data_IF_775447393416
#
_entry.id   IF_775447393416
#
_cell.length_a   1.000
_cell.length_b   1.000
_cell.length_c   1.000
_cell.angle_alpha   90.00
_cell.angle_beta   90.00
_cell.angle_gamma   90.00
#
_symmetry.space_group_name_H-M   'P 1'
#
loop_
_entity.id
_entity.type
_entity.pdbx_description
1 polymer ?
#
# COMPACT_ATOMS: atom_id res chain seq x y z
N UNK A 1 25.31 -61.96 28.73
CA UNK A 1 25.38 -60.83 28.55
C UNK A 1 25.88 -60.13 27.27
N UNK A 2 24.75 -59.89 26.49
CA UNK A 2 25.63 -59.13 25.19
C UNK A 2 24.00 -58.66 24.83
N UNK A 3 23.91 -56.94 24.25
CA UNK A 3 22.69 -56.09 24.16
C UNK A 3 21.40 -56.54 23.55
N UNK A 4 20.18 -56.21 23.78
CA UNK A 4 19.51 -56.18 22.98
C UNK A 4 19.28 -55.06 21.65
N UNK A 5 20.39 -54.96 20.48
CA UNK A 5 19.85 -53.70 19.66
C UNK A 5 18.85 -53.35 19.17
N UNK A 6 18.23 -52.22 20.01
CA UNK A 6 16.86 -51.96 19.04
C UNK A 6 16.88 -50.52 18.04
N UNK A 7 16.72 -50.93 16.76
CA UNK A 7 16.85 -50.21 15.88
C UNK A 7 15.67 -48.95 15.73
N UNK A 8 15.88 -47.62 16.34
CA UNK A 8 14.89 -46.81 16.36
C UNK A 8 15.28 -46.19 14.99
N UNK A 9 14.09 -46.33 14.30
CA UNK A 9 14.47 -44.98 13.15
C UNK A 9 14.32 -43.71 13.03
N UNK A 10 15.66 -43.31 13.22
CA UNK A 10 15.71 -41.55 13.29
C UNK A 10 14.88 -40.90 12.09
N UNK A 11 13.91 -40.20 12.57
CA UNK A 11 12.92 -39.67 11.87
C UNK A 11 13.81 -38.02 11.46
N UNK A 12 14.73 -38.05 10.80
CA UNK A 12 15.01 -36.80 10.21
C UNK A 12 14.02 -36.13 9.61
N UNK A 13 13.35 -35.11 10.60
CA UNK A 13 13.17 -33.96 10.52
C UNK A 13 13.78 -33.06 9.80
N UNK A 14 13.75 -32.97 8.09
CA UNK A 14 14.46 -32.06 7.53
C UNK A 14 14.14 -30.16 7.78
N UNK A 15 14.86 -30.18 8.18
CA UNK A 15 14.65 -28.69 8.86
C UNK A 15 13.42 -27.77 7.68
N UNK A 16 12.78 -27.15 7.65
CA UNK A 16 11.96 -26.68 6.15
C UNK A 16 13.00 -25.42 5.53
N UNK A 17 13.17 -25.03 5.00
CA UNK A 17 13.79 -23.96 4.41
C UNK A 17 13.79 -22.90 5.21
N UNK A 18 14.11 -21.93 5.54
CA UNK A 18 13.55 -20.53 6.14
C UNK A 18 14.17 -19.86 4.81
N UNK A 19 12.95 -19.44 4.26
CA UNK A 19 13.14 -18.11 3.17
C UNK A 19 11.95 -17.40 3.88
N UNK A 20 12.29 -15.81 3.49
CA UNK A 20 11.66 -14.68 4.01
C UNK A 20 11.71 -13.19 3.64
N UNK A 21 10.34 -12.53 3.35
CA UNK A 21 9.64 -11.63 2.33
C UNK A 21 10.71 -10.04 2.93
N UNK A 22 10.47 -9.63 1.38
CA UNK A 22 11.57 -9.67 0.52
C UNK A 22 12.97 -8.95 1.15
N UNK A 23 13.18 -9.62 2.19
CA UNK A 23 14.41 -9.11 3.59
C UNK A 23 15.22 -8.98 3.10
N UNK A 24 15.73 -10.24 1.65
CA UNK A 24 16.58 -9.96 0.61
C UNK A 24 17.20 -8.60 -0.04
N UNK A 25 16.03 -7.61 -0.10
CA UNK A 25 15.63 -6.60 -0.88
C UNK A 25 16.77 -5.29 -0.67
N UNK A 26 16.87 -5.19 0.80
CA UNK A 26 18.12 -4.30 1.19
C UNK A 26 19.70 -4.03 0.22
N UNK A 27 19.95 -5.39 -0.83
CA UNK A 27 20.79 -4.69 -1.62
C UNK A 27 20.62 -3.99 -2.81
N UNK A 28 19.00 -4.70 -3.39
CA UNK A 28 18.80 -4.07 -4.66
C UNK A 28 18.11 -2.79 -4.28
N UNK A 29 17.65 -2.49 -3.30
CA UNK A 29 16.68 -1.38 -3.27
C UNK A 29 17.61 -0.11 -2.66
N UNK A 30 18.44 -0.68 -1.92
CA UNK A 30 18.74 0.25 -0.34
C UNK A 30 18.54 0.78 0.74
N UNK A 31 17.08 -0.16 0.77
CA UNK A 31 16.11 0.23 1.96
C UNK A 31 16.87 -0.66 3.17
N UNK A 32 18.01 0.47 3.79
CA UNK A 32 18.31 0.13 4.93
C UNK A 32 17.60 -0.76 5.95
N UNK A 33 15.93 -0.04 6.21
CA UNK A 33 15.62 -0.59 7.06
C UNK A 33 14.99 -2.38 7.06
N UNK A 34 15.32 -2.81 5.97
CA UNK A 34 14.98 -4.25 5.60
C UNK A 34 15.86 -4.90 6.12
N UNK A 35 17.40 -5.17 6.13
CA UNK A 35 18.42 -5.12 6.91
C UNK A 35 18.15 -5.46 8.17
N UNK A 36 17.84 -4.65 8.65
CA UNK A 36 17.33 -4.24 10.39
C UNK A 36 16.33 -5.35 10.34
N UNK A 37 15.17 -6.27 9.78
CA UNK A 37 14.57 -6.93 10.01
C UNK A 37 15.14 -7.97 9.69
N UNK A 38 15.96 -8.28 8.70
CA UNK A 38 16.55 -9.10 8.63
C UNK A 38 17.25 -10.15 9.77
N UNK A 39 18.08 -9.33 10.07
CA UNK A 39 18.93 -9.53 11.37
C UNK A 39 17.71 -9.61 12.57
N UNK A 40 16.49 -8.92 12.84
CA UNK A 40 15.64 -9.35 13.63
C UNK A 40 15.06 -10.83 14.17
N UNK A 41 14.71 -11.26 12.61
CA UNK A 41 14.12 -12.37 12.44
C UNK A 41 15.53 -13.22 12.59
N UNK A 42 16.99 -13.11 12.64
CA UNK A 42 17.86 -14.12 13.08
C UNK A 42 18.18 -13.99 14.58
N UNK A 43 17.14 -13.06 15.07
CA UNK A 43 17.61 -12.71 16.45
C UNK A 43 18.84 -12.08 17.05
N UNK A 44 19.66 -11.82 16.08
CA UNK A 44 21.31 -10.66 16.39
C UNK A 44 20.30 -9.54 16.59
N UNK A 45 19.26 -8.78 16.05
CA UNK A 45 18.60 -7.42 16.77
C UNK A 45 17.51 -8.20 17.39
N UNK A 46 17.54 -7.24 18.99
CA UNK A 46 16.77 -7.27 19.72
C UNK A 46 14.85 -6.36 18.89
N UNK A 47 13.89 -7.19 19.46
CA UNK A 47 12.52 -6.89 19.03
C UNK A 47 12.50 -6.74 17.24
N UNK A 48 11.47 -5.86 16.86
CA UNK A 48 10.72 -6.03 15.46
C UNK A 48 11.02 -6.58 14.65
N UNK A 49 10.66 -7.83 15.40
CA UNK A 49 10.66 -9.06 14.43
C UNK A 49 8.66 -8.93 13.76
N UNK A 50 9.14 -9.50 12.36
CA UNK A 50 7.71 -9.24 11.96
C UNK A 50 6.82 -10.97 11.92
N UNK A 51 5.37 -10.72 11.81
CA UNK A 51 4.82 -12.16 11.78
C UNK A 51 5.12 -13.05 10.72
N UNK A 52 4.53 -14.27 10.81
CA UNK A 52 4.60 -15.38 9.96
C UNK A 52 4.14 -14.50 8.71
N UNK A 53 3.10 -14.66 8.29
CA UNK A 53 2.97 -14.25 6.83
C UNK A 53 3.50 -12.51 6.47
N UNK A 54 4.69 -12.11 6.98
CA UNK A 54 5.59 -11.38 6.78
C UNK A 54 6.84 -11.66 5.86
N UNK A 55 7.39 -13.21 5.90
CA UNK A 55 8.34 -13.85 5.78
C UNK A 55 8.45 -15.02 4.62
N UNK A 56 8.18 -14.91 3.59
CA UNK A 56 8.15 -15.76 2.40
C UNK A 56 8.87 -14.70 1.20
N UNK A 57 9.78 -15.34 0.52
CA UNK A 57 11.23 -14.11 0.01
C UNK A 57 10.88 -13.03 -1.42
N UNK A 58 11.82 -12.50 -1.98
CA UNK A 58 11.77 -11.33 -3.12
C UNK A 58 10.83 -12.18 -4.14
N UNK A 59 11.01 -13.32 -4.90
CA UNK A 59 11.05 -14.27 -5.62
C UNK A 59 9.53 -15.36 -5.55
N UNK A 60 9.07 -15.13 -4.14
CA UNK A 60 7.33 -15.52 -3.46
C UNK A 60 6.84 -14.47 -4.01
N UNK A 61 6.99 -13.24 -4.00
CA UNK A 61 6.30 -12.01 -4.43
C UNK A 61 5.81 -12.23 -6.09
N UNK A 62 4.86 -12.77 -5.95
CA UNK A 62 4.30 -12.76 -7.60
C UNK A 62 2.97 -11.81 -8.03
N UNK A 63 3.04 -12.16 -9.53
CA UNK A 63 1.88 -11.22 -9.92
C UNK A 63 0.67 -12.42 -10.38
N UNK A 64 -0.39 -12.98 -9.85
CA UNK A 64 -1.23 -13.92 -10.21
C UNK A 64 -2.03 -13.90 -11.26
N UNK A 65 -2.33 -12.88 -12.02
CA UNK A 65 -3.18 -12.55 -12.87
C UNK A 65 -2.68 -12.25 -14.72
N UNK A 66 -1.55 -12.79 -14.25
CA UNK A 66 -0.91 -11.99 -15.61
C UNK A 66 -1.52 -13.22 -16.62
N UNK A 67 -1.74 -12.73 -17.51
CA UNK A 67 -2.24 -13.57 -18.84
C UNK A 67 -3.76 -13.46 -18.77
N UNK A 68 -4.12 -13.13 -17.85
CA UNK A 68 -5.85 -12.90 -16.87
C UNK A 68 -6.51 -11.96 -17.99
N UNK A 69 -7.48 -12.23 -18.97
CA UNK A 69 -7.88 -11.29 -19.97
C UNK A 69 -9.40 -10.78 -19.33
N UNK A 70 -9.77 -11.27 -18.81
CA UNK A 70 -11.18 -10.72 -18.02
C UNK A 70 -11.32 -9.29 -17.35
N UNK A 71 -12.61 -9.27 -17.26
CA UNK A 71 -12.75 -7.80 -16.21
C UNK A 71 -14.52 -8.27 -15.67
N UNK A 72 -13.76 -8.81 -14.32
CA UNK A 72 -14.88 -9.51 -12.90
C UNK A 72 -15.41 -8.34 -12.42
N UNK A 73 -15.06 -7.05 -12.34
CA UNK A 73 -15.54 -6.41 -11.58
C UNK A 73 -17.31 -5.56 -12.80
N UNK A 74 -17.43 -6.06 -13.86
CA UNK A 74 -18.62 -5.98 -14.93
C UNK A 74 -19.61 -6.26 -14.33
N UNK A 75 -19.48 -7.62 -13.74
CA UNK A 75 -20.66 -8.95 -12.89
C UNK A 75 -20.37 -9.06 -11.81
N UNK A 76 -20.99 -8.02 -10.72
CA UNK A 76 -21.23 -8.52 -9.43
C UNK A 76 -21.79 -9.97 -9.01
N UNK A 77 -21.63 -10.93 -8.15
CA UNK A 77 -22.62 -11.74 -7.42
C UNK A 77 -23.46 -10.73 -6.36
N UNK A 78 -24.36 -11.10 -6.63
CA UNK A 78 -25.88 -10.67 -5.74
C UNK A 78 -25.58 -11.35 -4.57
N UNK A 79 -25.80 -12.58 -4.24
CA UNK A 79 -25.87 -13.00 -3.35
C UNK A 79 -24.53 -13.00 -2.40
N UNK A 80 -22.86 -13.05 -2.93
CA UNK A 80 -22.03 -12.73 -1.88
C UNK A 80 -22.21 -10.57 -1.29
N UNK A 81 -22.83 -10.27 -2.77
CA UNK A 81 -22.94 -8.98 -2.32
C UNK A 81 -24.22 -8.60 -1.28
N UNK A 82 -25.25 -9.52 -1.09
CA UNK A 82 -26.38 -9.23 0.10
C UNK A 82 -25.50 -9.83 1.28
N UNK A 83 -24.74 -10.64 0.97
CA UNK A 83 -24.13 -11.95 2.22
C UNK A 83 -22.79 -10.73 2.88
N UNK A 84 -22.24 -9.70 2.14
CA UNK A 84 -21.56 -8.82 2.22
C UNK A 84 -22.25 -7.53 3.91
N UNK A 85 -23.66 -7.21 2.67
CA UNK A 85 -24.59 -6.22 3.72
C UNK A 85 -25.65 -6.92 4.94
N UNK A 86 -25.05 -8.15 5.08
CA UNK A 86 -25.54 -8.74 6.46
C UNK A 86 -24.08 -8.68 7.41
N UNK A 87 -23.40 -8.83 6.59
CA UNK A 87 -21.75 -8.78 7.76
C UNK A 87 -22.14 -7.07 7.94
N UNK A 88 -22.46 -5.95 7.00
CA UNK A 88 -21.95 -4.81 7.50
C UNK A 88 -23.10 -4.14 8.45
N UNK A 89 -24.50 -5.07 8.40
CA UNK A 89 -26.01 -4.81 9.76
C UNK A 89 -26.02 -3.06 8.95
N UNK A 90 -26.64 -2.55 10.45
CA UNK A 90 -27.25 -0.90 10.30
C UNK A 90 -26.11 -0.25 10.03
N UNK A 91 -24.95 -0.11 10.23
CA UNK A 91 -23.84 0.90 9.09
C UNK A 91 -24.01 0.27 7.74
N UNK A 92 -24.35 -0.68 7.11
CA UNK A 92 -24.35 -0.86 5.88
C UNK A 92 -24.33 0.72 4.41
N UNK A 93 -24.78 1.05 5.29
CA UNK A 93 -25.41 2.64 4.59
C UNK A 93 -24.23 3.70 4.62
N UNK A 94 -23.67 3.46 5.78
CA UNK A 94 -21.79 4.45 5.90
C UNK A 94 -21.24 3.99 5.15
N UNK A 95 -20.80 2.41 4.85
CA UNK A 95 -19.93 1.90 3.54
C UNK A 95 -20.15 1.97 2.49
N UNK A 96 -19.14 1.42 1.84
CA UNK A 96 -18.72 0.65 0.12
C UNK A 96 -17.69 -0.12 0.51
N UNK A 97 -18.05 -1.14 0.12
CA UNK A 97 -16.92 -2.35 -0.40
C UNK A 97 -16.54 -2.49 -1.41
N UNK A 98 -15.88 -3.14 -1.71
CA UNK A 98 -15.22 -4.27 -2.81
C UNK A 98 -14.91 -4.93 -2.80
N UNK A 99 -15.03 -6.57 -2.95
CA UNK A 99 -14.47 -7.66 -2.94
C UNK A 99 -14.28 -8.57 -4.19
N UNK A 100 -12.80 -8.95 -4.42
CA UNK A 100 -12.65 -9.64 -5.80
C UNK A 100 -12.17 -10.60 -4.71
N UNK A 101 -13.64 -12.19 -4.92
CA UNK A 101 -12.14 -13.20 -4.52
C UNK A 101 -11.64 -14.13 -5.78
N UNK A 102 -10.50 -14.59 -5.46
CA UNK A 102 -9.57 -15.13 -6.31
C UNK A 102 -8.61 -16.04 -6.46
N UNK A 103 -9.28 -17.00 -5.34
CA UNK A 103 -9.20 -18.79 -4.65
C UNK A 103 -8.94 -19.63 -5.58
N UNK A 104 -10.54 -19.74 -6.78
CA UNK A 104 -10.35 -19.65 -7.96
C UNK A 104 -10.05 -18.69 -9.10
N UNK A 105 -8.88 -19.05 -9.60
CA UNK A 105 -8.39 -17.68 -10.68
C UNK A 105 -9.11 -18.38 -12.14
N UNK A 106 -9.63 -19.32 -11.72
CA UNK A 106 -10.48 -19.80 -13.49
C UNK A 106 -11.95 -18.96 -13.10
N UNK A 107 -12.54 -19.11 -11.74
CA UNK A 107 -13.74 -18.43 -11.53
C UNK A 107 -13.92 -17.02 -10.79
N UNK A 108 -13.36 -16.19 -10.94
CA UNK A 108 -13.22 -15.08 -10.30
C UNK A 108 -14.41 -14.67 -9.65
N UNK A 109 -15.17 -14.54 -8.20
CA UNK A 109 -16.41 -13.93 -7.70
C UNK A 109 -16.14 -12.41 -7.33
N UNK A 110 -16.83 -11.72 -8.01
CA UNK A 110 -16.64 -10.38 -7.68
C UNK A 110 -18.04 -10.02 -6.63
N UNK A 111 -18.23 -9.14 -5.89
CA UNK A 111 -19.21 -8.68 -4.69
C UNK A 111 -18.78 -7.03 -4.61
N UNK A 112 -19.83 -6.76 -4.48
CA UNK A 112 -20.22 -4.66 -4.40
C UNK A 112 -21.21 -4.24 -3.23
N UNK A 113 -20.80 -3.31 -2.41
CA UNK A 113 -21.87 -2.53 -2.13
C UNK A 113 -21.22 -1.05 -1.30
N UNK A 114 -22.28 -0.57 -2.29
CA UNK A 114 -22.38 1.21 -2.66
C UNK A 114 -20.79 1.54 -3.51
N UNK A 115 -20.47 0.71 -4.21
CA UNK A 115 -18.94 0.84 -4.31
C UNK A 115 -18.64 1.73 -5.51
N UNK A 116 -19.65 2.55 -6.31
CA UNK A 116 -19.22 3.68 -7.14
C UNK A 116 -19.09 5.24 -5.75
N UNK A 117 -19.62 5.00 -5.04
CA UNK A 117 -19.38 6.13 -3.97
C UNK A 117 -18.64 6.95 -3.33
N UNK A 118 -17.98 8.02 -3.43
CA UNK A 118 -17.00 8.74 -3.67
C UNK A 118 -16.76 9.37 -2.56
N UNK A 119 -15.46 9.19 -2.56
CA UNK A 119 -15.22 9.37 -1.13
C UNK A 119 -13.77 10.09 -1.22
N UNK A 120 -13.16 10.57 0.16
CA UNK A 120 -11.81 11.22 -0.17
C UNK A 120 -10.95 10.09 0.42
N UNK A 121 -9.68 9.76 -0.75
CA UNK A 121 -9.14 8.50 -0.60
C UNK A 121 -7.72 8.95 0.77
N UNK A 122 -7.84 9.93 1.30
CA UNK A 122 -6.53 10.15 1.94
C UNK A 122 -5.28 9.46 2.05
N UNK A 123 -4.92 8.78 2.73
CA UNK A 123 -3.59 8.23 2.20
C UNK A 123 -3.57 6.79 1.00
N UNK A 124 -4.47 6.45 0.68
CA UNK A 124 -4.81 5.77 -0.34
C UNK A 124 -4.26 6.43 -1.61
N UNK A 125 -4.32 7.84 -1.68
CA UNK A 125 -3.96 8.37 -2.64
C UNK A 125 -2.67 8.43 -2.93
N UNK A 126 -1.37 8.05 -1.91
CA UNK A 126 -0.45 7.72 -2.52
C UNK A 126 0.44 6.41 -3.12
N UNK A 127 -0.97 5.46 -3.37
CA UNK A 127 -0.47 4.91 -4.70
C UNK A 127 -0.82 5.51 -6.41
N UNK A 128 -1.59 6.29 -6.03
CA UNK A 128 -1.50 7.36 -7.25
C UNK A 128 0.14 8.09 -7.63
N UNK A 129 0.37 8.74 -6.28
CA UNK A 129 2.23 9.17 -6.71
C UNK A 129 2.98 8.11 -6.77
N UNK A 130 3.07 6.71 -6.42
CA UNK A 130 3.61 5.74 -6.73
C UNK A 130 3.53 5.18 -8.37
N UNK A 131 2.22 5.14 -8.84
CA UNK A 131 1.54 4.87 -10.11
C UNK A 131 2.57 5.83 -11.16
N UNK A 132 2.41 7.19 -10.71
CA UNK A 132 2.74 8.07 -11.54
C UNK A 132 4.61 8.20 -11.80
N UNK A 133 4.82 8.05 -10.54
CA UNK A 133 6.37 7.75 -10.77
C UNK A 133 6.96 6.31 -11.47
N UNK A 134 6.21 5.45 -11.49
CA UNK A 134 6.62 4.59 -12.28
C UNK A 134 5.88 4.72 -13.77
N UNK A 135 5.26 5.15 -13.79
CA UNK A 135 4.69 5.94 -15.79
C UNK A 135 5.93 7.00 -15.81
N UNK A 136 6.07 7.41 -14.92
CA UNK A 136 7.19 9.06 -15.17
C UNK A 136 8.57 8.48 -15.97
N UNK A 137 8.66 7.05 -14.88
CA UNK A 137 9.99 6.43 -15.39
C UNK A 137 10.11 5.63 -16.26
N UNK A 138 9.10 5.04 -16.84
CA UNK A 138 8.91 4.28 -18.29
C UNK A 138 8.48 4.99 -19.51
N UNK A 139 8.08 6.28 -19.17
CA UNK A 139 8.48 7.86 -20.28
C UNK A 139 9.69 8.13 -20.49
N UNK A 140 10.82 7.98 -19.73
CA UNK A 140 11.65 8.59 -19.78
C UNK A 140 13.12 6.97 -20.36
N UNK A 141 12.42 5.89 -19.64
CA UNK A 141 13.28 4.59 -19.86
C UNK A 141 12.53 3.27 -20.11
N UNK A 142 11.82 3.68 -21.45
CA UNK A 142 10.42 2.75 -21.87
C UNK A 142 10.77 1.29 -21.64
N UNK A 143 11.97 0.98 -22.61
CA UNK A 143 12.41 -0.65 -22.24
C UNK A 143 13.81 -0.97 -21.46
N UNK A 144 14.00 -0.07 -20.35
CA UNK A 144 15.52 0.01 -19.73
C UNK A 144 15.05 0.03 -18.30
N UNK A 145 14.33 -0.70 -17.71
CA UNK A 145 14.26 -1.55 -16.40
C UNK A 145 15.49 -1.59 -15.50
N UNK A 146 16.64 -1.47 -16.26
CA UNK A 146 18.05 -1.24 -15.33
C UNK A 146 18.16 0.36 -14.90
N UNK A 147 18.03 1.18 -15.88
CA UNK A 147 18.11 2.49 -15.41
C UNK A 147 17.04 2.78 -14.87
N UNK A 148 16.08 2.38 -14.51
CA UNK A 148 14.38 2.51 -13.48
C UNK A 148 14.78 2.58 -12.08
N UNK A 149 15.84 1.21 -12.00
CA UNK A 149 16.05 0.48 -10.88
C UNK A 149 17.55 1.58 -10.40
N UNK A 150 18.72 1.77 -11.38
CA UNK A 150 19.58 2.00 -11.02
C UNK A 150 19.32 3.71 -10.72
N UNK A 151 18.24 4.71 -11.28
CA UNK A 151 17.55 5.72 -10.75
C UNK A 151 17.13 5.73 -9.63
N UNK A 152 16.48 4.90 -9.19
CA UNK A 152 15.55 4.93 -8.06
C UNK A 152 16.47 4.65 -6.58
N UNK A 153 17.32 3.65 -6.72
CA UNK A 153 18.90 3.69 -6.13
C UNK A 153 19.27 4.59 -6.12
N UNK A 154 20.21 5.12 -6.83
CA UNK A 154 21.35 6.28 -6.86
C UNK A 154 20.83 7.56 -6.72
N UNK A 155 19.52 7.69 -7.17
CA UNK A 155 19.06 9.04 -6.27
C UNK A 155 19.27 9.39 -5.51
N UNK A 156 20.23 10.20 -4.58
CA UNK A 156 19.53 10.80 -3.18
C UNK A 156 18.43 11.85 -2.99
N UNK A 157 18.19 11.67 -1.95
CA UNK A 157 16.51 12.80 -2.07
C UNK A 157 16.80 13.57 -0.88
N UNK A 158 16.88 14.77 -0.36
CA UNK A 158 17.13 15.05 0.46
C UNK A 158 16.07 16.05 1.17
N UNK A 159 15.50 15.84 2.38
CA UNK A 159 14.41 15.94 2.86
C UNK A 159 14.76 17.87 2.69
N UNK A 160 13.69 18.53 2.44
CA UNK A 160 13.69 20.56 2.29
C UNK A 160 12.46 20.64 3.20
N UNK A 161 11.82 21.97 2.80
CA UNK A 161 10.86 22.47 3.42
C UNK A 161 9.64 22.33 3.02
N UNK A 162 9.33 21.22 2.03
CA UNK A 162 8.28 20.59 1.08
C UNK A 162 7.38 19.48 2.48
N UNK A 163 8.56 18.98 3.29
CA UNK A 163 7.75 18.36 4.55
C UNK A 163 7.21 18.92 5.48
N UNK A 164 7.22 19.97 5.51
CA UNK A 164 6.36 20.99 6.83
C UNK A 164 4.83 20.63 7.00
N UNK A 165 4.15 20.77 7.51
CA UNK A 165 4.47 19.98 8.68
C UNK A 165 3.88 18.60 8.31
N UNK A 166 4.59 17.62 9.11
CA UNK A 166 4.01 16.15 9.18
C UNK A 166 4.45 15.72 10.60
N UNK A 167 3.72 14.50 11.00
CA UNK A 167 3.71 14.23 12.05
C UNK A 167 4.02 12.47 11.95
N UNK A 168 3.80 11.84 11.17
CA UNK A 168 3.88 10.13 10.98
C UNK A 168 5.77 10.31 11.37
N UNK A 169 5.79 9.10 12.00
CA UNK A 169 6.71 8.86 12.05
C UNK A 169 7.67 7.60 11.29
N UNK A 170 8.89 7.85 10.64
CA UNK A 170 9.57 6.60 9.88
C UNK A 170 10.57 5.68 10.46
N UNK A 171 10.71 4.31 10.09
CA UNK A 171 12.15 3.50 10.62
C UNK A 171 13.41 4.36 10.09
N UNK A 172 13.87 4.42 10.60
CA UNK A 172 15.51 4.39 10.51
C UNK A 172 16.82 3.73 11.17
N UNK A 173 17.36 3.07 10.43
CA UNK A 173 18.12 1.86 10.64
C UNK A 173 19.30 2.71 10.86
N UNK A 174 19.68 1.78 11.96
CA UNK A 174 21.26 2.06 12.73
C UNK A 174 22.13 0.95 13.16
N UNK A 175 23.01 0.90 12.12
CA UNK A 175 23.40 -0.53 12.45
C UNK A 175 24.53 -0.09 12.75
N UNK A 176 25.35 0.50 13.40
CA UNK A 176 26.50 0.49 14.96
C UNK A 176 25.49 0.20 16.12
N UNK A 177 24.78 0.75 16.24
CA UNK A 177 23.52 1.01 17.13
C UNK A 177 22.62 -1.01 17.16
N UNK A 178 22.53 -1.90 16.46
CA UNK A 178 21.71 -2.25 15.79
C UNK A 178 20.49 -1.97 16.39
N UNK A 179 19.55 -1.45 15.85
CA UNK A 179 18.10 -0.47 15.95
C UNK A 179 17.98 0.04 14.90
N UNK A 180 16.35 -0.31 14.72
CA UNK A 180 15.34 0.51 14.28
C UNK A 180 14.94 2.07 15.14
N UNK A 181 15.48 2.84 15.04
CA UNK A 181 14.62 4.25 15.39
C UNK A 181 13.83 5.19 14.32
N UNK A 182 12.34 4.66 15.31
CA UNK A 182 11.28 5.73 14.61
C UNK A 182 11.35 6.89 14.50
N UNK A 183 11.48 7.64 14.13
CA UNK A 183 11.01 9.43 14.41
C UNK A 183 10.44 10.31 12.93
N UNK A 184 9.70 11.24 13.10
CA UNK A 184 9.45 12.04 12.25
C UNK A 184 10.82 12.26 11.34
N UNK A 185 10.56 12.45 10.11
CA UNK A 185 11.39 13.16 8.44
C UNK A 185 11.83 14.45 9.21
N UNK A 186 13.44 15.68 9.06
CA UNK A 186 13.16 16.47 9.18
C UNK A 186 14.12 16.89 8.10
N UNK A 187 14.40 18.11 8.16
CA UNK A 187 15.18 18.56 6.83
C UNK A 187 16.53 18.44 7.30
N UNK A 188 17.55 18.09 5.68
CA UNK A 188 18.91 17.64 5.78
C UNK A 188 18.54 15.84 5.59
N UNK A 189 17.41 15.19 6.35
CA UNK A 189 17.51 14.16 5.88
C UNK A 189 17.58 13.64 4.74
N UNK A 190 18.47 12.85 4.29
CA UNK A 190 18.75 12.52 3.31
C UNK A 190 18.99 10.48 2.81
N UNK A 191 18.41 10.14 1.99
CA UNK A 191 18.14 8.66 1.61
C UNK A 191 17.88 8.37 0.07
N UNK A 192 17.78 7.36 -0.51
CA UNK A 192 17.40 7.41 -1.84
C UNK A 192 16.31 7.68 -2.15
N UNK A 193 15.38 7.41 -3.34
CA UNK A 193 13.73 7.32 -3.73
C UNK A 193 13.81 5.80 -3.00
N UNK A 194 14.17 4.38 -3.50
CA UNK A 194 13.19 3.89 -2.98
C UNK A 194 12.82 3.83 -1.26
N UNK A 195 14.00 4.25 -0.24
CA UNK A 195 13.73 5.03 0.96
C UNK A 195 13.05 5.81 1.00
N UNK A 196 12.56 6.61 0.00
CA UNK A 196 11.59 7.71 0.43
C UNK A 196 10.09 7.16 -0.34
N UNK A 197 9.81 5.97 -1.25
CA UNK A 197 8.93 5.64 -1.62
C UNK A 197 8.35 4.17 -0.29
N UNK A 198 9.42 3.49 0.29
CA UNK A 198 9.21 2.95 1.16
C UNK A 198 8.20 3.69 2.58
N UNK A 199 9.11 4.38 2.53
CA UNK A 199 8.73 5.72 4.04
C UNK A 199 7.26 5.99 3.42
N UNK A 200 6.59 6.57 2.14
CA UNK A 200 5.11 6.88 1.86
C UNK A 200 4.75 5.78 2.17
N UNK A 201 4.63 5.15 1.55
CA UNK A 201 3.79 3.64 1.57
C UNK A 201 3.43 2.84 2.96
N UNK A 202 4.72 2.45 3.52
CA UNK A 202 4.77 1.88 4.76
C UNK A 202 4.41 2.47 5.75
N UNK A 203 5.18 3.54 6.25
CA UNK A 203 4.76 4.18 7.19
C UNK A 203 3.74 5.07 7.26
N UNK A 204 3.37 5.28 5.94
CA UNK A 204 2.22 6.01 5.44
C UNK A 204 2.91 7.80 5.64
N UNK A 205 3.55 8.05 5.82
CA UNK A 205 4.15 9.40 5.88
C UNK A 205 4.20 10.68 4.97
N UNK A 206 3.92 11.57 5.66
CA UNK A 206 3.27 13.04 4.46
C UNK A 206 4.61 13.15 3.72
N UNK A 207 5.31 13.45 5.00
CA UNK A 207 6.56 14.19 3.83
C UNK A 207 7.62 13.36 3.26
N UNK A 208 7.18 11.77 3.35
CA UNK A 208 8.05 11.52 2.55
C UNK A 208 7.29 11.20 1.18
N UNK A 209 6.16 11.18 1.18
CA UNK A 209 5.35 11.39 0.24
C UNK A 209 4.56 13.10 -0.60
N UNK A 210 5.70 13.86 0.28
CA UNK A 210 5.46 15.01 -0.40
C UNK A 210 7.40 15.29 -1.20
N UNK A 211 8.14 14.77 -0.69
CA UNK A 211 9.42 14.76 -1.14
C UNK A 211 9.37 13.79 -2.35
N UNK A 212 8.47 12.42 -2.34
CA UNK A 212 8.17 11.66 -3.87
C UNK A 212 7.87 12.64 -4.51
N UNK A 213 6.63 13.35 -4.84
CA UNK A 213 5.88 13.97 -5.33
C UNK A 213 6.79 15.37 -5.77
N UNK A 214 7.90 16.22 -5.13
CA UNK A 214 8.63 17.19 -5.66
C UNK A 214 9.42 16.76 -6.21
N UNK A 215 9.85 15.13 -6.17
CA UNK A 215 11.09 14.44 -7.02
C UNK A 215 10.07 14.01 -8.34
N UNK A 216 8.87 13.43 -8.53
CA UNK A 216 8.51 13.14 -9.40
C UNK A 216 8.56 13.96 -10.44
N UNK A 217 7.62 15.62 -9.94
CA UNK A 217 7.73 16.85 -10.95
C UNK A 217 9.01 17.07 -11.23
N UNK A 218 10.09 16.79 -10.36
CA UNK A 218 11.42 16.96 -10.96
C UNK A 218 11.77 16.20 -12.56
N UNK A 219 11.58 14.90 -12.04
CA UNK A 219 12.13 13.73 -12.91
C UNK A 219 11.01 14.20 -14.07
N UNK A 220 10.03 14.30 -13.96
CA UNK A 220 9.09 14.68 -15.25
C UNK A 220 9.74 16.09 -16.01
N UNK A 221 9.76 17.14 -15.47
CA UNK A 221 10.62 18.03 -15.83
C UNK A 221 11.68 18.36 -16.53
N UNK A 222 12.84 17.36 -16.02
CA UNK A 222 14.29 17.10 -16.54
C UNK A 222 14.44 15.88 -17.31
N UNK A 223 13.66 14.82 -16.74
CA UNK A 223 13.71 13.53 -18.15
C UNK A 223 15.07 12.93 -17.54
N UNK A 224 15.77 12.87 -18.40
CA UNK A 224 17.47 12.35 -18.47
C UNK A 224 18.66 13.05 -17.72
N UNK A 225 18.45 14.35 -17.23
CA UNK A 225 18.97 15.47 -16.47
C UNK A 225 19.09 15.04 -14.82
N UNK A 226 17.75 14.65 -14.80
CA UNK A 226 17.22 14.03 -12.93
C UNK A 226 18.59 13.09 -12.88
N UNK A 227 18.62 13.17 -11.23
CA UNK A 227 19.21 14.03 -10.73
C UNK A 227 19.63 15.22 -11.03
N UNK A 228 19.34 16.33 -10.71
CA UNK A 228 19.72 17.71 -11.07
C UNK A 228 20.20 18.49 -9.35
N UNK A 229 21.12 19.06 -10.01
CA UNK A 229 21.57 20.04 -8.52
C UNK A 229 20.71 20.90 -7.68
N UNK A 230 20.37 21.39 -6.69
CA UNK A 230 19.76 21.57 -5.69
C UNK A 230 19.36 23.26 -6.23
N UNK A 231 20.30 23.88 -6.77
CA UNK A 231 20.12 25.38 -6.87
C UNK A 231 19.41 25.20 -8.29
N UNK A 232 19.33 24.16 -9.37
CA UNK A 232 18.15 23.60 -10.11
C UNK A 232 16.79 23.49 -9.78
N UNK A 233 16.66 22.42 -8.83
CA UNK A 233 15.33 22.06 -8.15
C UNK A 233 15.03 23.34 -7.45
N UNK A 234 15.57 24.41 -6.83
CA UNK A 234 15.13 25.76 -6.66
C UNK A 234 14.65 26.83 -7.13
N UNK A 235 15.48 26.76 -8.38
CA UNK A 235 15.00 27.85 -9.65
C UNK A 235 13.69 27.30 -10.30
N UNK A 236 13.86 26.01 -10.13
CA UNK A 236 12.49 25.26 -10.80
C UNK A 236 11.18 25.49 -10.17
N UNK A 237 11.24 24.98 -9.36
CA UNK A 237 9.71 25.82 -7.95
C UNK A 237 9.45 27.44 -7.39
N UNK A 238 10.87 27.80 -7.50
CA UNK A 238 10.62 29.45 -7.31
C UNK A 238 10.27 30.33 -8.62
N UNK A 239 11.03 29.80 -10.02
CA UNK A 239 10.41 30.59 -11.24
C UNK A 239 9.31 30.39 -11.64
N UNK A 240 8.91 29.07 -11.56
CA UNK A 240 7.68 28.35 -12.36
C UNK A 240 6.44 29.15 -11.31
N UNK A 241 5.25 29.74 -11.63
CA UNK A 241 4.46 30.04 -11.10
C UNK A 241 3.25 29.06 -10.49
N UNK A 242 3.29 29.40 -9.24
CA UNK A 242 2.14 27.90 -8.40
C UNK A 242 1.55 27.45 -9.28
N UNK A 243 0.90 28.39 -10.29
CA UNK A 243 -0.36 28.01 -11.10
C UNK A 243 -0.07 27.04 -12.48
N UNK A 244 1.45 27.22 -12.94
CA UNK A 244 1.67 26.21 -13.46
C UNK A 244 2.39 24.94 -12.94
N UNK A 245 3.00 24.81 -12.13
CA UNK A 245 3.37 24.00 -10.92
C UNK A 245 2.28 23.11 -10.73
N UNK A 246 0.88 23.53 -10.34
CA UNK A 246 -0.47 23.01 -10.13
C UNK A 246 -1.06 22.02 -11.76
N UNK A 247 -0.84 23.43 -12.51
CA UNK A 247 -1.74 22.23 -14.24
C UNK A 247 -0.58 21.07 -14.33
N UNK A 248 0.78 21.42 -14.25
CA UNK A 248 1.89 20.50 -14.35
C UNK A 248 1.47 19.04 -13.78
N UNK A 249 1.44 19.12 -11.82
CA UNK A 249 1.46 18.42 -10.92
C UNK A 249 -0.04 17.71 -11.63
N UNK A 250 -1.62 18.42 -11.93
CA UNK A 250 -2.58 17.59 -12.03
C UNK A 250 -2.83 17.02 -13.27
N UNK A 251 -1.79 17.20 -14.44
CA UNK A 251 -1.56 16.56 -15.96
C UNK A 251 -0.64 15.27 -15.10
N UNK A 252 0.39 15.14 -14.36
CA UNK A 252 0.96 14.11 -14.37
C UNK A 252 0.11 12.93 -13.24
N UNK A 253 -0.20 13.87 -12.36
CA UNK A 253 -0.89 12.44 -12.04
C UNK A 253 -2.53 11.58 -12.23
N UNK A 254 -3.15 12.91 -13.38
CA UNK A 254 -4.22 12.42 -13.72
C UNK A 254 -3.35 11.48 -15.11
N UNK A 255 -3.01 11.78 -15.66
CA UNK A 255 -2.58 11.04 -16.96
C UNK A 255 -1.62 9.62 -16.50
N UNK A 256 -1.25 9.67 -15.54
CA UNK A 256 -0.84 8.24 -14.90
C UNK A 256 -2.08 7.57 -14.74
N UNK A 257 -2.76 8.03 -13.99
CA UNK A 257 -4.27 7.45 -13.92
C UNK A 257 -4.77 6.79 -15.10
N UNK A 258 -5.23 7.36 -16.19
CA UNK A 258 -6.15 7.63 -17.39
C UNK A 258 -5.11 6.34 -18.31
N UNK A 259 -3.89 6.51 -18.25
CA UNK A 259 -3.18 5.80 -19.44
C UNK A 259 -3.02 4.07 -18.98
N UNK A 260 -3.25 3.72 -17.26
CA UNK A 260 -2.87 2.52 -16.99
C UNK A 260 -4.32 2.05 -16.65
N UNK A 261 -5.66 2.78 -17.80
CA UNK A 261 -7.09 1.96 -17.65
C UNK A 261 -7.88 1.97 -16.40
N UNK A 262 -7.69 3.26 -15.99
CA UNK A 262 -8.27 4.12 -14.53
C UNK A 262 -8.98 5.19 -14.68
N UNK A 263 -10.30 5.70 -14.25
CA UNK A 263 -10.69 6.79 -14.34
C UNK A 263 -10.50 8.00 -13.15
N UNK A 264 -9.90 8.87 -13.70
CA UNK A 264 -9.21 10.19 -12.70
C UNK A 264 -10.47 10.74 -12.19
N UNK A 265 -11.71 10.61 -12.51
CA UNK A 265 -12.91 10.95 -11.84
C UNK A 265 -13.17 10.10 -10.54
N UNK A 266 -12.55 9.16 -10.85
CA UNK A 266 -13.10 7.93 -9.69
C UNK A 266 -11.96 7.38 -9.04
N UNK A 267 -10.58 8.32 -9.17
CA UNK A 267 -9.68 7.82 -8.64
C UNK A 267 -8.52 9.42 -8.73
N UNK A 268 -8.48 9.95 -7.96
CA UNK A 268 -7.82 10.89 -8.10
C UNK A 268 -6.92 11.01 -6.65
N UNK A 269 -5.57 11.96 -6.56
CA UNK A 269 -4.81 12.42 -5.67
C UNK A 269 -4.75 13.88 -6.26
N UNK A 270 -5.16 14.96 -5.59
CA UNK A 270 -5.65 16.64 -6.14
C UNK A 270 -3.98 17.28 -5.75
N UNK A 271 -3.30 16.35 -4.82
CA UNK A 271 -1.42 17.03 -4.69
C UNK A 271 -0.56 16.73 -3.56
N UNK A 272 -0.25 17.42 -3.11
CA UNK A 272 0.58 17.52 -2.07
C UNK A 272 0.08 17.23 -0.51
N UNK A 273 0.64 16.23 0.25
CA UNK A 273 0.37 15.94 2.13
C UNK A 273 0.48 16.73 2.48
N UNK A 274 1.67 17.10 2.82
CA UNK A 274 2.24 18.18 3.50
C UNK A 274 1.49 19.33 3.48
N UNK A 275 1.43 20.98 4.59
CA UNK A 275 1.11 22.14 4.53
C UNK A 275 1.61 22.92 3.28
N UNK A 276 3.45 22.75 3.69
CA UNK A 276 4.10 24.13 2.50
C UNK A 276 3.80 23.75 0.61
N UNK A 277 4.28 22.25 0.78
CA UNK A 277 3.78 21.48 -0.37
C UNK A 277 2.30 22.20 -1.03
N UNK A 278 1.45 22.26 -0.33
CA UNK A 278 0.20 23.12 -1.03
C UNK A 278 -0.03 24.26 -0.90
N UNK A 279 1.10 24.81 -0.40
CA UNK A 279 1.30 26.65 -0.27
C UNK A 279 2.12 26.55 -1.55
N UNK A 280 3.39 25.74 -2.18
CA UNK A 280 4.10 25.80 -3.08
C UNK A 280 3.30 25.70 -4.27
N UNK A 281 2.79 25.02 -4.20
CA UNK A 281 2.15 24.24 -5.79
C UNK A 281 0.68 23.68 -5.33
N UNK A 282 -0.29 24.70 -6.57
CA UNK A 282 -2.02 24.51 -6.50
C UNK A 282 -1.72 23.18 -6.70
N UNK A 283 -3.01 22.92 -5.79
CA UNK A 283 -3.47 21.01 -6.17
C UNK A 283 -5.32 21.20 -6.00
N UNK A 284 -5.59 20.40 -6.67
CA UNK A 284 -7.40 19.41 -7.05
C UNK A 284 -7.65 19.20 -5.32
N UNK A 285 -9.16 18.51 -5.64
CA UNK A 285 -9.44 17.73 -5.09
C UNK A 285 -9.43 16.39 -4.88
N UNK A 286 -9.26 15.71 -4.19
CA UNK A 286 -8.77 14.21 -4.09
C UNK A 286 -10.11 13.20 -3.71
N UNK A 287 -10.22 12.40 -4.34
CA UNK A 287 -11.60 11.03 -4.45
C UNK A 287 -11.25 9.71 -4.88
N UNK A 288 -11.83 8.37 -4.18
CA UNK A 288 -11.73 7.50 -4.38
C UNK A 288 -13.00 6.75 -4.54
N UNK A 289 -13.45 5.53 -5.16
CA UNK A 289 -14.21 4.76 -5.34
C UNK A 289 -13.96 3.23 -4.98
N UNK A 290 -14.46 2.70 -4.11
CA UNK A 290 -13.83 1.10 -3.81
C UNK A 290 -14.17 0.23 -5.30
N UNK A 291 -14.83 0.19 -6.25
CA UNK A 291 -14.92 -0.19 -7.61
C UNK A 291 -12.90 0.27 -8.25
N UNK A 292 -12.76 1.63 -8.48
CA UNK A 292 -12.39 1.75 -8.89
C UNK A 292 -10.77 1.96 -8.28
N UNK A 293 -10.60 1.70 -6.51
CA UNK A 293 -9.65 0.64 -6.07
C UNK A 293 -9.42 -0.53 -6.54
N UNK A 294 -10.37 -1.21 -6.62
CA UNK A 294 -10.38 -2.92 -6.88
C UNK A 294 -10.03 -2.73 -8.36
N UNK A 295 -10.45 -1.82 -9.65
CA UNK A 295 -9.85 -1.69 -10.60
C UNK A 295 -7.87 -1.98 -10.71
N UNK A 296 -7.15 -1.10 -9.94
CA UNK A 296 -6.20 -0.19 -9.66
C UNK A 296 -5.45 -1.99 -9.09
N UNK A 297 -5.59 -2.63 -8.33
CA UNK A 297 -5.52 -3.72 -7.81
C UNK A 297 -5.43 -4.96 -8.91
N UNK A 298 -6.71 -5.12 -9.50
CA UNK A 298 -6.61 -5.95 -10.68
C UNK A 298 -5.73 -5.77 -11.56
N UNK A 299 -5.53 -4.53 -11.98
CA UNK A 299 -4.39 -3.98 -13.22
C UNK A 299 -2.98 -4.16 -12.63
N UNK A 300 -3.20 -4.15 -11.29
CA UNK A 300 -1.62 -4.50 -10.82
C UNK A 300 -1.12 -6.11 -10.58
N UNK A 301 -2.03 -6.73 -10.31
CA UNK A 301 -2.22 -8.14 -10.06
C UNK A 301 -2.01 -9.05 -11.80
N UNK A 302 -2.37 -7.91 -12.87
CA UNK A 302 -2.75 -8.44 -14.02
C UNK A 302 -1.35 -7.56 -14.55
N UNK A 303 0.26 -7.22 -14.17
CA UNK A 303 1.28 -6.67 -14.86
C UNK A 303 0.66 -5.27 -15.79
N UNK A 304 -0.69 -4.74 -15.39
CA UNK A 304 -1.18 -3.96 -16.51
C UNK A 304 -1.56 -2.73 -15.79
N UNK A 305 -0.75 -2.27 -14.59
CA UNK A 305 -0.15 -0.94 -14.36
C UNK A 305 0.31 -0.66 -15.30
N UNK A 306 1.30 0.03 -15.17
CA UNK A 306 2.91 0.89 -16.22
C UNK A 306 3.18 -0.11 -17.18
N UNK A 307 3.47 -1.52 -16.16
CA UNK A 307 4.26 -2.88 -16.77
C UNK A 307 3.92 -3.70 -15.94
N UNK A 308 4.86 -5.00 -15.85
CA UNK A 308 4.42 -6.08 -15.05
C UNK A 308 5.72 -5.55 -14.25
N UNK A 309 7.33 -5.18 -14.67
CA UNK A 309 7.79 -5.18 -13.55
C UNK A 309 7.59 -3.94 -12.21
N UNK A 310 6.87 -2.67 -13.11
CA UNK A 310 6.43 -1.58 -12.54
C UNK A 310 5.59 -1.95 -11.57
N UNK A 311 4.31 -2.60 -11.95
CA UNK A 311 3.37 -3.48 -10.75
C UNK A 311 3.73 -4.49 -9.91
N UNK A 312 4.72 -5.12 -10.11
CA UNK A 312 5.46 -6.06 -9.16
C UNK A 312 6.32 -5.61 -8.12
N UNK A 313 6.97 -3.99 -8.33
CA UNK A 313 7.54 -3.14 -7.54
C UNK A 313 6.53 -3.01 -6.65
N UNK A 314 5.37 -2.10 -7.37
CA UNK A 314 4.20 -1.70 -6.21
C UNK A 314 3.52 -2.61 -5.23
N UNK A 315 3.68 -4.30 -6.01
CA UNK A 315 2.88 -5.04 -4.71
C UNK A 315 3.92 -5.22 -4.13
N UNK A 316 5.25 -5.52 -4.09
CA UNK A 316 6.23 -5.71 -3.01
C UNK A 316 6.32 -4.36 -1.96
N UNK A 317 6.02 -3.44 -2.53
CA UNK A 317 5.95 -2.14 -1.30
C UNK A 317 5.02 -2.27 -0.52
N UNK A 318 3.69 -2.49 -1.27
CA UNK A 318 2.77 -2.82 -0.34
C UNK A 318 2.72 -4.08 0.45
N UNK A 319 3.27 -5.10 -0.05
CA UNK A 319 3.03 -6.09 1.22
C UNK A 319 4.13 -5.77 2.47
N UNK A 320 5.40 -4.38 2.78
CA UNK A 320 6.03 -4.34 3.11
C UNK A 320 5.47 -2.85 4.15
N UNK A 321 4.47 -3.04 4.18
CA UNK A 321 3.82 -2.43 4.69
C UNK A 321 4.00 -2.00 6.47
N UNK A 322 4.66 -1.13 7.22
CA UNK A 322 4.81 -1.32 8.87
C UNK A 322 3.76 -1.21 9.39
N UNK A 323 3.61 -2.39 10.25
CA UNK A 323 2.65 -2.41 11.00
C UNK A 323 1.58 -3.35 10.36
N UNK A 324 1.04 -4.16 10.47
CA UNK A 324 -0.24 -4.10 10.28
C UNK A 324 -1.50 -3.34 11.02
N UNK A 325 -2.73 -2.99 10.84
CA UNK A 325 -3.11 -2.02 10.90
C UNK A 325 -4.70 -2.15 10.25
N UNK A 326 -5.71 -1.50 11.40
CA UNK A 326 -6.97 -1.29 10.67
C UNK A 326 -7.59 -2.71 10.20
N UNK A 327 -7.96 -3.01 8.65
CA UNK A 327 -8.47 -4.42 8.28
C UNK A 327 -6.75 -5.28 8.49
N UNK A 328 -5.81 -4.84 8.07
CA UNK A 328 -4.69 -5.92 8.53
C UNK A 328 -4.34 -6.06 9.42
N UNK A 329 -4.99 -5.49 10.41
CA UNK A 329 -4.38 -6.25 11.77
C UNK A 329 -5.40 -7.41 12.58
N UNK A 330 -6.50 -7.39 11.54
CA UNK A 330 -7.34 -8.92 11.95
C UNK A 330 -6.26 -9.96 12.71
N UNK A 331 -6.39 -10.86 13.77
CA UNK A 331 -5.60 -11.83 14.03
C UNK A 331 -5.69 -13.14 12.99
N UNK A 332 -7.20 -13.34 12.60
CA UNK A 332 -7.13 -14.38 11.36
C UNK A 332 -6.21 -14.44 10.15
N UNK A 333 -5.52 -13.59 9.84
CA UNK A 333 -4.85 -12.86 8.84
C UNK A 333 -3.40 -13.02 9.01
N UNK A 334 -2.98 -13.35 10.51
CA UNK A 334 -1.30 -13.35 11.16
C UNK A 334 -0.42 -13.94 9.80
N UNK A 335 -0.89 -14.77 9.67
CA UNK A 335 -0.07 -15.97 8.69
C UNK A 335 -0.16 -15.46 7.29
N UNK A 336 -1.46 -14.72 7.05
CA UNK A 336 -1.55 -14.52 5.22
C UNK A 336 -0.95 -13.50 4.59
N UNK A 337 0.05 -13.70 3.77
CA UNK A 337 0.80 -12.62 2.72
C UNK A 337 -0.35 -11.39 2.89
N UNK A 338 -0.26 -10.55 3.38
CA UNK A 338 -1.02 -8.92 3.12
C UNK A 338 -0.72 -7.71 2.15
N UNK A 339 -0.79 -7.80 1.05
CA UNK A 339 -0.24 -6.24 0.57
C UNK A 339 -1.62 -5.15 0.66
N UNK A 340 -1.17 -4.50 1.51
CA UNK A 340 -2.16 -3.28 1.89
C UNK A 340 -1.70 -2.08 2.24
N UNK A 341 -2.50 -0.88 2.15
CA UNK A 341 -2.89 0.27 2.32
C UNK A 341 -3.79 1.13 2.88
N UNK A 342 -4.09 2.00 4.04
CA UNK A 342 -5.02 2.67 4.36
C UNK A 342 -4.78 3.92 4.27
N UNK A 343 -5.76 4.43 4.26
CA UNK A 343 -5.64 6.30 4.69
C UNK A 343 -7.07 6.50 5.75
N UNK A 344 -7.23 7.66 6.01
CA UNK A 344 -7.93 8.07 7.41
C UNK A 344 -8.18 9.34 7.35
N UNK A 345 -8.97 9.70 7.81
CA UNK A 345 -9.42 11.71 8.44
C UNK A 345 -10.81 11.78 8.97
N UNK A 346 -10.21 12.04 10.18
CA UNK A 346 -11.84 12.05 10.94
C UNK A 346 -11.53 13.78 11.54
N UNK A 347 -13.08 14.12 11.95
CA UNK A 347 -13.00 15.62 12.34
C UNK A 347 -13.90 15.37 13.37
N UNK A 348 -14.01 16.31 14.78
CA UNK A 348 -14.72 16.18 15.58
C UNK A 348 -15.22 17.92 15.77
N UNK A 349 -16.39 17.86 16.43
CA UNK A 349 -16.99 19.07 16.55
C UNK A 349 -17.90 19.34 17.91
N UNK A 350 -17.71 20.50 18.68
CA UNK A 350 -18.47 20.49 20.26
C UNK A 350 -20.21 19.91 20.19
N UNK A 351 -20.38 18.67 20.74
CA UNK A 351 -21.32 18.50 20.86
C UNK A 351 -21.68 17.40 22.68
N UNK A 352 -22.75 17.87 23.63
CA UNK A 352 -22.66 17.58 24.72
C UNK A 352 -22.70 15.51 24.94
N UNK A 353 -22.10 15.28 25.70
CA UNK A 353 -21.96 13.95 26.41
C UNK A 353 -20.73 13.31 24.54
N UNK A 354 -20.46 14.22 24.10
CA UNK A 354 -19.29 13.55 23.11
C UNK A 354 -18.22 13.66 23.33
N UNK A 355 -16.98 12.70 23.78
CA UNK A 355 -15.48 13.31 23.39
C UNK A 355 -14.83 12.18 22.24
N UNK A 356 -13.82 13.90 21.68
CA UNK A 356 -13.06 13.17 20.40
C UNK A 356 -12.11 11.66 20.58
N UNK A 357 -12.15 11.13 20.00
CA UNK A 357 -11.18 10.44 19.89
C UNK A 357 -10.56 9.94 18.38
N UNK A 358 -9.68 9.15 18.70
CA UNK A 358 -8.94 8.83 17.28
C UNK A 358 -9.36 8.09 16.23
N UNK A 359 -9.92 8.50 15.50
CA UNK A 359 -10.64 7.83 14.25
C UNK A 359 -11.90 7.35 14.76
N UNK A 360 -12.96 8.04 15.54
CA UNK A 360 -14.42 8.17 16.12
C UNK A 360 -14.91 9.80 16.25
N UNK A 361 -14.56 10.51 14.81
CA UNK A 361 -15.42 12.01 14.73
C UNK A 361 -16.33 11.60 14.68
N UNK A 362 -16.98 12.91 15.46
CA UNK A 362 -18.77 13.04 15.21
C UNK A 362 -19.33 13.75 13.97
N UNK A 363 -18.19 14.50 13.17
CA UNK A 363 -18.51 15.32 12.23
C UNK A 363 -18.03 15.14 10.47
N UNK A 364 -16.76 14.04 11.00
CA UNK A 364 -16.35 13.32 9.84
C UNK A 364 -15.75 12.13 10.18
N UNK A 365 -15.50 11.08 9.47
CA UNK A 365 -15.34 9.88 10.60
C UNK A 365 -14.35 8.64 9.12
N UNK A 366 -13.79 9.38 8.23
CA UNK A 366 -13.24 8.47 7.08
C UNK A 366 -12.18 7.85 7.08
N UNK A 367 -12.64 6.41 7.17
CA UNK A 367 -11.95 4.86 7.08
C UNK A 367 -11.97 4.42 5.89
N UNK A 368 -11.15 4.43 5.04
CA UNK A 368 -10.32 3.71 3.52
C UNK A 368 -9.27 2.79 3.76
N UNK A 369 -9.18 1.22 3.47
CA UNK A 369 -8.34 -0.03 3.23
C UNK A 369 -8.58 -0.59 1.70
N UNK A 370 -7.40 -0.86 1.65
CA UNK A 370 -7.05 -2.00 0.18
C UNK A 370 -6.20 -3.05 0.82
N UNK A 371 -6.91 -4.23 0.76
CA UNK A 371 -6.05 -4.98 0.82
C UNK A 371 -6.03 -6.41 -0.21
N UNK A 372 -4.65 -6.89 -0.82
CA UNK A 372 -4.33 -8.08 -1.44
C UNK A 372 -4.58 -9.44 -0.32
N UNK A 373 -4.73 -10.55 -0.13
CA UNK A 373 -4.24 -11.60 0.99
C UNK A 373 -4.25 -12.78 0.28
N UNK A 374 -3.39 -13.15 0.71
CA UNK A 374 -3.36 -14.66 0.18
C UNK A 374 -3.02 -15.77 1.33
N UNK A 375 -3.39 -16.59 1.17
CA UNK A 375 -3.38 -17.86 2.55
C UNK A 375 -2.83 -19.16 1.80
N UNK A 376 -1.69 -19.35 1.67
CA UNK A 376 -1.25 -20.58 1.19
C UNK A 376 -1.27 -21.95 2.07
N UNK A 377 -1.58 -21.75 3.28
CA UNK A 377 -1.85 -23.19 4.15
C UNK A 377 -3.68 -23.44 3.90
N UNK A 378 -4.23 -22.42 3.34
CA UNK A 378 -5.50 -22.50 3.29
C UNK A 378 -6.10 -22.34 2.06
N UNK A 379 -5.32 -22.52 0.57
CA UNK A 379 -5.30 -22.33 -0.72
C UNK A 379 -6.20 -20.42 -1.13
N UNK A 380 -6.27 -19.52 -0.20
CA UNK A 380 -6.88 -18.13 -0.45
C UNK A 380 -6.66 -17.57 -0.71
N UNK A 381 -7.02 -16.63 -1.89
CA UNK A 381 -6.60 -15.72 -2.42
C UNK A 381 -8.03 -14.79 -3.13
N UNK A 382 -7.85 -13.24 -2.28
CA UNK A 382 -8.47 -12.29 -2.72
C UNK A 382 -8.23 -11.19 -2.62
N UNK A 383 -8.92 -10.03 -3.02
CA UNK A 383 -8.79 -8.89 -2.68
C UNK A 383 -9.95 -7.85 -2.32
N UNK A 384 -9.51 -6.96 -1.17
CA UNK A 384 -10.64 -6.12 -1.05
C UNK A 384 -10.60 -4.77 -0.79
N UNK A 385 -11.16 -3.93 -1.28
CA UNK A 385 -11.43 -2.58 -0.91
C UNK A 385 -12.81 -2.02 -0.43
N UNK A 386 -11.87 -0.83 0.46
CA UNK A 386 -13.48 -0.57 1.62
C UNK A 386 -13.32 0.94 1.79
N UNK A 387 -13.91 1.95 1.55
CA UNK A 387 -14.47 3.03 2.53
C UNK A 387 -15.28 2.84 3.18
N UNK A 388 -15.36 3.77 4.51
CA UNK A 388 -16.49 3.89 5.14
C UNK A 388 -16.38 5.43 6.04
N UNK A 389 -17.58 5.82 6.37
CA UNK A 389 -17.58 7.34 7.28
C UNK A 389 -19.04 7.12 8.21
N UNK A 390 -18.52 6.17 9.06
CA UNK A 390 -19.21 5.71 10.82
C UNK A 390 -18.91 6.65 11.56
N UNK A 391 -19.93 7.76 11.69
CA UNK A 391 -19.42 8.57 12.72
C UNK A 391 -20.10 8.16 14.27
N UNK A 392 -18.59 8.65 15.56
CA UNK A 392 -18.68 8.15 16.65
C UNK A 392 -17.96 7.12 17.15
N UNK A 393 -17.84 5.75 15.75
CA UNK A 393 -17.60 4.55 16.17
C UNK A 393 -15.91 4.67 15.94
N UNK A 394 -15.02 3.74 16.30
CA UNK A 394 -13.53 3.54 15.96
C UNK A 394 -13.30 2.76 14.76
N UNK A 395 -13.46 3.34 13.80
CA UNK A 395 -13.66 3.14 12.22
C UNK A 395 -12.37 1.86 11.98
N UNK A 396 -11.27 2.13 12.84
CA UNK A 396 -10.04 1.09 12.60
C UNK A 396 -10.59 -0.16 13.11
N UNK A 397 -11.07 0.03 14.42
CA UNK A 397 -11.74 -1.66 15.07
C UNK A 397 -12.94 -1.89 13.98
N UNK A 398 -13.26 -1.37 13.50
CA UNK A 398 -14.86 -1.93 12.74
C UNK A 398 -14.30 -2.31 11.37
N UNK A 399 -12.93 -1.71 10.57
CA UNK A 399 -12.25 -2.00 9.23
C UNK A 399 -11.69 -3.37 9.63
N UNK A 400 -11.01 -4.07 11.03
CA UNK A 400 -10.29 -4.99 12.08
C UNK A 400 -11.53 -6.08 11.87
N UNK A 401 -12.40 -5.73 12.28
CA UNK A 401 -13.83 -6.46 12.83
C UNK A 401 -14.22 -6.77 11.67
N UNK A 402 -14.35 -6.28 10.43
CA UNK A 402 -15.34 -6.55 9.30
C UNK A 402 -14.15 -7.14 8.79
N UNK A 403 -12.52 -6.92 8.71
CA UNK A 403 -11.54 -8.31 8.22
C UNK A 403 -11.72 -9.95 8.55
N UNK A 404 -11.96 -9.89 9.88
CA UNK A 404 -12.42 -11.44 10.59
C UNK A 404 -13.31 -11.45 9.79
N UNK A 405 -14.89 -10.75 9.78
CA UNK A 405 -15.63 -11.54 9.16
C UNK A 405 -16.31 -11.84 7.29
N UNK A 406 -15.19 -11.20 7.17
CA UNK A 406 -14.57 -11.43 5.10
C UNK A 406 -14.06 -12.53 5.20
N UNK A 407 -13.13 -12.88 5.65
CA UNK A 407 -12.14 -14.46 5.76
C UNK A 407 -12.97 -15.13 6.26
N UNK A 408 -13.55 -14.91 7.30
CA UNK A 408 -15.07 -16.23 7.95
C UNK A 408 -15.70 -16.41 6.57
N UNK A 409 -16.41 -15.30 6.61
CA UNK A 409 -17.41 -15.65 4.93
C UNK A 409 -16.80 -16.45 3.32
N UNK A 410 -15.31 -15.96 3.50
CA UNK A 410 -14.91 -16.57 2.33
C UNK A 410 -14.19 -18.40 2.22
N UNK A 411 -13.86 -18.53 3.71
CA UNK A 411 -13.49 -19.79 4.03
C UNK A 411 -14.81 -20.47 4.46
N UNK A 412 -16.02 -19.80 4.43
CA UNK A 412 -17.73 -20.69 4.36
C UNK A 412 -17.76 -21.35 2.51
N UNK A 413 -17.28 -20.22 1.55
CA UNK A 413 -17.62 -20.15 0.32
C UNK A 413 -17.20 -21.61 -0.37
N UNK A 414 -15.76 -21.91 0.12
CA UNK A 414 -14.78 -22.60 -0.36
C UNK A 414 -15.09 -23.85 0.10
N UNK A 415 -15.17 -24.06 1.39
CA UNK A 415 -16.12 -25.47 2.38
C UNK A 415 -17.08 -25.57 1.84
N UNK A 416 -17.84 -24.85 1.88
CA UNK A 416 -19.32 -25.63 0.99
C UNK A 416 -19.30 -26.15 -0.32
N UNK A 417 -18.26 -25.35 -1.31
CA UNK A 417 -17.77 -25.99 -2.29
C UNK A 417 -17.31 -27.08 -2.74
N UNK A 418 -16.31 -27.74 -1.70
CA UNK A 418 -15.76 -29.03 -1.51
C UNK A 418 -16.74 -30.16 -1.15
N UNK A 419 -17.81 -29.71 -0.84
CA UNK A 419 -19.11 -30.60 -0.25
C UNK A 419 -19.91 -31.05 -1.06
N UNK A 420 -19.96 -30.24 -2.73
CA UNK A 420 -21.42 -30.86 -3.24
C UNK A 420 -20.34 -31.42 -4.82
#
# INVERSE_FOLDING_TARGET
MKPLMLLMPLLLSLPGLLNAYPLDGAEQTGISRLQGYQLAQQGAVAGNKLPGGALLDQKQVRLHLQGFRDDPLLHPDARLSESIIKLLGEDAVHYSVSLLDLTDVQRPHYAEVHADRIRNPGSLGKLVLALALFQTLADIYPEDVEARQALLRNSIITADAFIRTDHHRVPFWQPEKKRLLKRPIVEGDSANFWSYLDWMLSASSNAAASMVLKHIMLLNRFGRDYPVSKEREEAYFNQTSRRDLGRSLTWLLQQAVQRNGLDPERLRQGGFFSREGKRRVAGTDSVCTTRELMRFLLRMEQGKLVDSWSSLQLKRLLYMTERRIRYASAEVLSDSALYFKSGSFYKCEAEEGFVCRKYAGNKLNVMNSVAIVETPERDLHYMVTITSNVLKKNAALQHQQLATRLHELILQLHRDADQQ
#
